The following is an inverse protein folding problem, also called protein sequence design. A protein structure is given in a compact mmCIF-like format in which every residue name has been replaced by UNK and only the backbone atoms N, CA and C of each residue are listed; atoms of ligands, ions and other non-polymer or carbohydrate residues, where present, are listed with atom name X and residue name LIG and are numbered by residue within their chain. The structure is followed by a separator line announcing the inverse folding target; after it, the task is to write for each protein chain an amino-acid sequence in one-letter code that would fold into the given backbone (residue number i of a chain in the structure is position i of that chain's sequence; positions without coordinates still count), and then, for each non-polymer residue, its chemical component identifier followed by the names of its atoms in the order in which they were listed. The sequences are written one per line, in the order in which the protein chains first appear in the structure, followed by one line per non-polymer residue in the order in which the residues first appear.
data_IF_734532448556
#
_entry.id   IF_734532448556
#
_cell.length_a   1.000
_cell.length_b   1.000
_cell.length_c   1.000
_cell.angle_alpha   90.00
_cell.angle_beta   90.00
_cell.angle_gamma   90.00
#
_symmetry.space_group_name_H-M   'P 1'
#
loop_
_entity.id
_entity.type
_entity.pdbx_description
1 polymer ?
#
# COMPACT_ATOMS: atom_id res chain seq x y z
N UNK A 1 15.94 -12.56 21.73
CA UNK A 1 15.26 -12.10 20.12
C UNK A 1 15.87 -10.68 20.15
N UNK A 2 15.50 -9.75 21.30
CA UNK A 2 15.92 -8.35 20.63
C UNK A 2 17.27 -8.10 20.57
N UNK A 3 18.83 -8.58 21.51
CA UNK A 3 19.77 -8.38 20.90
C UNK A 3 20.49 -8.99 20.16
N UNK A 4 19.82 -10.19 19.09
CA UNK A 4 20.00 -11.12 17.87
C UNK A 4 19.55 -10.05 16.82
N UNK A 5 18.08 -9.74 16.99
CA UNK A 5 17.75 -8.64 16.39
C UNK A 5 18.52 -7.23 15.93
N UNK A 6 19.29 -6.65 17.12
CA UNK A 6 20.11 -5.62 16.81
C UNK A 6 21.10 -5.94 16.60
N UNK A 7 22.10 -6.88 16.08
CA UNK A 7 23.03 -7.36 15.91
C UNK A 7 23.23 -7.78 14.30
N UNK A 8 21.52 -7.32 13.73
CA UNK A 8 21.02 -6.79 12.19
C UNK A 8 21.20 -5.86 11.90
N UNK A 9 19.92 -5.04 12.67
CA UNK A 9 19.36 -3.18 11.70
C UNK A 9 20.37 -2.42 12.85
N UNK A 10 21.30 -2.68 14.11
CA UNK A 10 22.03 -2.11 15.37
C UNK A 10 20.75 -2.10 16.11
N UNK A 11 20.61 -1.55 17.14
CA UNK A 11 20.38 -1.19 18.54
C UNK A 11 19.20 0.21 18.35
N UNK A 12 19.26 1.10 17.41
CA UNK A 12 18.34 1.64 17.13
C UNK A 12 17.27 1.50 16.44
N UNK A 13 17.28 0.16 15.65
CA UNK A 13 16.53 -0.66 14.57
C UNK A 13 15.60 -1.46 15.75
N UNK A 14 15.82 -1.78 16.79
CA UNK A 14 15.14 -2.58 17.79
C UNK A 14 14.12 -1.68 18.56
N UNK A 15 12.74 -1.57 18.32
CA UNK A 15 12.28 -1.10 19.84
C UNK A 15 11.24 -2.45 20.39
N UNK A 16 11.64 -1.92 22.30
CA UNK A 16 11.35 -2.75 23.20
C UNK A 16 10.86 -2.11 24.47
N UNK A 17 10.59 -0.78 24.20
CA UNK A 17 10.13 -0.20 25.87
C UNK A 17 8.58 0.42 25.45
N UNK A 18 7.94 -0.01 26.25
CA UNK A 18 6.42 0.52 26.14
C UNK A 18 6.37 1.47 24.96
N UNK A 19 6.90 3.05 25.91
CA UNK A 19 6.43 3.93 25.13
C UNK A 19 6.52 4.26 23.56
N UNK A 20 7.33 3.22 23.06
CA UNK A 20 7.85 3.42 21.98
C UNK A 20 7.19 2.14 21.10
N UNK A 21 6.25 1.10 21.84
CA UNK A 21 5.68 0.26 21.20
C UNK A 21 4.40 0.60 20.91
N UNK A 22 3.80 1.77 21.63
CA UNK A 22 2.91 2.45 22.08
C UNK A 22 2.38 3.19 20.30
N UNK A 23 2.95 3.98 19.80
CA UNK A 23 2.86 3.84 18.31
C UNK A 23 2.43 2.81 16.88
N UNK A 24 2.84 1.46 17.70
CA UNK A 24 2.66 0.25 16.86
C UNK A 24 1.51 -0.51 17.34
N UNK A 25 0.80 -0.09 17.91
CA UNK A 25 -0.19 -0.45 19.33
C UNK A 25 -2.11 -0.35 18.00
N UNK A 26 -1.43 0.61 17.28
CA UNK A 26 -2.72 0.66 16.28
C UNK A 26 -2.94 0.93 14.83
N UNK A 27 -3.63 0.76 14.10
CA UNK A 27 -3.43 1.10 12.50
C UNK A 27 -4.94 1.89 12.64
N UNK A 28 -5.18 2.34 10.91
CA UNK A 28 -5.91 3.02 10.41
C UNK A 28 -7.30 2.55 11.46
N UNK A 29 -7.93 1.49 11.38
CA UNK A 29 -9.38 1.19 12.40
C UNK A 29 -9.15 1.58 14.05
N UNK A 30 -10.26 2.28 14.37
CA UNK A 30 -10.59 3.08 15.27
C UNK A 30 -11.11 1.58 16.50
N UNK A 31 -10.57 2.23 17.65
CA UNK A 31 -10.88 1.12 18.76
C UNK A 31 -10.27 -0.14 18.89
N UNK A 32 -9.27 -0.55 18.10
CA UNK A 32 -8.77 -1.70 17.78
C UNK A 32 -7.44 -1.21 18.50
N UNK A 33 -6.21 -2.22 20.12
CA UNK A 33 -5.25 -2.30 19.90
C UNK A 33 -4.67 -3.02 20.53
N UNK A 34 -3.34 -3.76 19.78
CA UNK A 34 -2.58 -4.64 20.44
C UNK A 34 -1.37 -4.38 20.12
N UNK A 35 -0.53 -4.63 21.43
CA UNK A 35 0.84 -4.11 21.58
C UNK A 35 1.37 -5.09 21.25
N UNK A 36 2.55 -5.30 20.09
CA UNK A 36 3.57 -6.19 19.78
C UNK A 36 4.61 -6.03 21.00
N UNK A 37 5.40 -7.56 20.77
CA UNK A 37 6.49 -8.07 21.53
C UNK A 37 7.61 -7.19 21.28
N UNK A 38 7.80 -6.53 20.31
CA UNK A 38 9.19 -6.00 19.47
C UNK A 38 8.25 -5.25 18.31
N UNK A 39 9.50 -4.25 18.02
CA UNK A 39 9.15 -4.03 16.58
C UNK A 39 10.86 -3.16 15.97
N UNK A 40 10.91 -4.09 14.58
CA UNK A 40 12.25 -3.87 14.21
C UNK A 40 12.25 -2.98 12.72
N UNK A 41 13.21 -2.19 12.54
CA UNK A 41 13.69 -1.94 11.04
C UNK A 41 14.62 -1.53 10.66
N UNK A 42 14.64 -2.73 9.76
CA UNK A 42 16.00 -2.95 8.65
C UNK A 42 15.64 -2.01 7.74
N UNK A 43 17.06 -1.27 7.49
CA UNK A 43 17.10 -0.26 6.50
C UNK A 43 17.92 -0.56 5.05
N UNK A 44 18.09 -1.82 5.31
CA UNK A 44 18.43 -2.59 3.60
C UNK A 44 18.15 -3.84 3.39
N UNK A 45 17.93 -4.11 1.97
CA UNK A 45 17.21 -5.29 1.55
C UNK A 45 17.68 -6.66 2.63
N UNK A 46 18.94 -6.64 2.64
CA UNK A 46 19.65 -7.99 3.14
C UNK A 46 19.54 -7.73 4.73
N UNK A 47 19.67 -6.86 5.34
CA UNK A 47 18.75 -6.60 6.55
C UNK A 47 17.90 -7.19 7.35
N UNK A 48 16.62 -7.09 5.97
CA UNK A 48 15.10 -7.63 6.24
C UNK A 48 15.19 -9.15 5.90
N UNK A 49 15.93 -9.25 5.04
CA UNK A 49 15.98 -10.65 4.84
C UNK A 49 16.29 -11.52 6.53
N UNK A 50 17.61 -11.21 6.78
CA UNK A 50 18.57 -11.56 7.84
C UNK A 50 17.51 -11.52 8.72
N UNK A 51 17.00 -10.55 9.27
CA UNK A 51 15.39 -10.53 9.78
C UNK A 51 14.49 -11.79 9.78
N UNK A 52 14.02 -11.76 8.98
CA UNK A 52 12.74 -12.90 8.29
C UNK A 52 13.10 -14.11 8.51
N UNK A 53 14.58 -14.37 8.08
CA UNK A 53 15.51 -15.62 8.51
C UNK A 53 15.48 -15.91 10.10
N UNK A 54 15.60 -14.95 10.54
CA UNK A 54 16.08 -15.52 12.17
C UNK A 54 14.64 -15.13 12.91
N UNK A 55 13.84 -15.16 12.63
CA UNK A 55 12.28 -14.90 12.85
C UNK A 55 11.61 -16.53 12.64
N UNK A 56 12.20 -16.74 11.75
CA UNK A 56 11.11 -18.03 10.79
C UNK A 56 12.17 -19.17 11.71
N UNK A 57 13.50 -18.89 12.12
CA UNK A 57 14.48 -20.14 12.69
C UNK A 57 13.83 -20.25 13.77
N UNK A 58 13.66 -19.28 14.54
CA UNK A 58 13.13 -19.02 16.27
C UNK A 58 11.66 -19.61 16.31
N UNK A 59 11.09 -19.59 15.13
CA UNK A 59 9.34 -20.13 15.17
C UNK A 59 8.39 -18.54 16.00
N UNK A 60 9.56 -17.35 15.76
CA UNK A 60 8.76 -16.23 16.12
C UNK A 60 7.69 -15.56 15.33
N UNK A 61 6.56 -15.59 15.44
CA UNK A 61 5.40 -15.33 14.57
C UNK A 61 5.57 -13.55 14.30
N UNK A 62 5.54 -12.58 13.53
CA UNK A 62 5.61 -11.40 12.97
C UNK A 62 4.62 -11.01 12.24
N UNK A 63 4.74 -9.52 11.76
CA UNK A 63 3.78 -8.95 11.08
C UNK A 63 4.28 -7.88 10.44
N UNK A 64 4.32 -8.23 9.21
CA UNK A 64 5.25 -6.75 8.08
C UNK A 64 4.58 -5.80 8.35
N UNK A 65 4.95 -4.17 8.36
CA UNK A 65 4.43 -3.53 8.50
C UNK A 65 4.64 -1.86 7.84
N UNK A 66 3.87 -1.55 6.73
CA UNK A 66 3.91 -0.02 6.34
C UNK A 66 3.77 1.22 6.88
N UNK A 67 2.82 1.79 6.26
CA UNK A 67 2.63 2.74 7.31
C UNK A 67 2.02 2.78 8.39
N UNK A 68 1.05 1.31 8.42
CA UNK A 68 -0.41 1.05 9.15
C UNK A 68 -1.67 2.26 9.29
N UNK A 69 -1.66 2.24 8.45
CA UNK A 69 -3.08 3.23 7.84
C UNK A 69 -4.25 2.30 7.06
N UNK A 70 -3.93 1.00 7.14
CA UNK A 70 -5.08 -0.01 6.87
C UNK A 70 -6.40 0.19 7.77
N UNK A 71 -7.25 -0.06 7.40
CA UNK A 71 -8.71 -0.39 7.85
C UNK A 71 -8.93 -1.79 8.55
N UNK A 72 -8.07 -2.51 8.33
CA UNK A 72 -8.58 -4.12 8.40
C UNK A 72 -8.12 -4.50 9.92
N UNK A 73 -7.05 -4.02 10.75
CA UNK A 73 -6.57 -4.27 11.59
C UNK A 73 -5.11 -5.33 11.15
N UNK A 74 -5.51 -5.41 9.72
CA UNK A 74 -3.90 -6.43 9.38
C UNK A 74 -2.74 -5.89 9.54
N UNK A 75 -2.53 -4.49 9.94
CA UNK A 75 -1.08 -3.91 10.44
C UNK A 75 -0.71 -3.99 11.98
N UNK A 76 -1.86 -5.02 12.79
CA UNK A 76 -1.97 -4.88 14.30
C UNK A 76 -0.88 -6.32 14.70
N UNK A 77 -0.12 -6.28 15.61
CA UNK A 77 0.55 -7.39 16.06
C UNK A 77 0.38 -7.63 17.93
N UNK A 78 -0.06 -9.16 18.22
CA UNK A 78 -0.04 -9.30 19.57
C UNK A 78 0.58 -10.11 20.04
N UNK A 79 0.53 -10.49 21.57
CA UNK A 79 1.32 -11.73 21.80
C UNK A 79 2.87 -11.54 21.90
N UNK A 80 3.48 -12.70 21.12
CA UNK A 80 5.00 -12.68 20.93
C UNK A 80 5.67 -12.33 19.93
N UNK A 81 4.30 -11.41 18.87
CA UNK A 81 4.90 -11.43 17.82
C UNK A 81 5.27 -10.02 17.70
N UNK A 82 6.08 -10.17 16.30
CA UNK A 82 7.09 -8.81 16.11
C UNK A 82 6.52 -8.17 15.10
N UNK A 83 6.77 -6.44 14.94
CA UNK A 83 6.60 -6.36 13.89
C UNK A 83 7.73 -5.72 13.40
N UNK A 84 7.62 -6.46 11.86
CA UNK A 84 8.73 -5.68 11.15
C UNK A 84 8.44 -4.51 10.06
N UNK A 85 8.79 -3.21 10.27
CA UNK A 85 8.62 -1.53 9.64
C UNK A 85 9.55 -2.15 8.65
N UNK A 86 8.54 -1.81 7.57
CA UNK A 86 9.24 -1.52 5.97
C UNK A 86 9.63 -0.15 5.59
N UNK A 87 9.24 1.07 6.40
CA UNK A 87 9.10 2.41 5.95
C UNK A 87 10.65 2.88 6.33
N UNK A 88 11.58 2.33 6.00
CA UNK A 88 12.59 3.02 6.12
C UNK A 88 13.85 2.47 4.74
N UNK A 89 13.04 1.05 4.59
CA UNK A 89 13.17 0.81 2.57
C UNK A 89 11.92 1.69 1.73
N UNK A 90 12.37 2.91 1.92
CA UNK A 90 11.57 4.10 0.63
C UNK A 90 12.49 4.24 -0.45
N UNK A 91 13.08 3.82 -1.19
CA UNK A 91 14.11 4.19 -2.51
C UNK A 91 13.18 3.70 -3.43
N UNK A 92 12.79 5.12 -4.66
CA UNK A 92 12.99 4.90 -6.23
C UNK A 92 14.03 3.95 -6.48
N UNK A 93 14.12 2.96 -7.10
CA UNK A 93 15.64 2.57 -7.59
C UNK A 93 15.55 2.49 -8.84
N UNK A 94 14.70 2.32 -9.66
CA UNK A 94 14.66 3.18 -10.93
C UNK A 94 13.78 3.50 -11.21
N UNK A 95 13.18 4.22 -12.97
CA UNK A 95 12.28 5.00 -13.58
C UNK A 95 12.69 4.54 -14.95
N UNK A 96 11.87 3.93 -15.55
CA UNK A 96 11.77 3.74 -17.18
C UNK A 96 10.54 4.25 -17.87
N UNK A 97 11.04 5.74 -18.00
CA UNK A 97 10.04 6.09 -18.82
C UNK A 97 9.29 5.88 -20.14
N UNK A 98 10.43 5.51 -20.68
CA UNK A 98 9.76 4.63 -22.29
C UNK A 98 9.21 3.31 -22.05
N UNK A 99 9.65 2.43 -21.15
CA UNK A 99 8.16 1.25 -20.64
C UNK A 99 8.14 1.51 -19.85
N UNK A 100 7.82 2.64 -19.53
CA UNK A 100 6.75 3.00 -18.32
C UNK A 100 6.84 1.49 -16.98
N UNK A 101 7.90 1.72 -17.00
CA UNK A 101 7.92 0.97 -15.52
C UNK A 101 8.96 1.79 -14.20
N UNK A 102 8.85 1.17 -13.23
CA UNK A 102 9.42 1.73 -11.96
C UNK A 102 9.66 0.65 -10.69
N UNK A 103 11.31 0.74 -10.17
CA UNK A 103 11.46 -0.53 -9.46
C UNK A 103 11.33 0.17 -8.20
N UNK A 104 10.98 -0.22 -7.10
CA UNK A 104 10.46 0.53 -5.62
C UNK A 104 10.72 -0.53 -4.58
N UNK A 105 11.09 0.32 -3.54
CA UNK A 105 11.39 -0.64 -2.35
C UNK A 105 10.05 -0.46 -1.63
N UNK A 106 9.73 -1.25 -0.94
CA UNK A 106 8.06 -1.23 0.04
C UNK A 106 7.78 -0.88 0.73
N UNK A 107 8.98 0.26 1.57
CA UNK A 107 8.38 1.18 2.44
C UNK A 107 8.33 2.34 1.78
N UNK A 108 8.36 3.02 0.22
CA UNK A 108 7.86 4.20 -0.61
C UNK A 108 6.75 4.54 -0.24
N UNK A 109 6.79 5.63 0.08
CA UNK A 109 5.30 6.31 0.00
C UNK A 109 4.74 6.44 -1.36
N UNK A 110 3.74 6.15 -1.14
CA UNK A 110 2.69 6.26 -2.40
C UNK A 110 2.80 6.93 -3.66
N UNK A 111 2.32 8.18 -3.39
CA UNK A 111 2.42 9.89 -4.08
C UNK A 111 3.91 9.93 -4.07
N UNK A 112 5.39 9.37 -3.59
CA UNK A 112 6.19 10.37 -3.99
C UNK A 112 6.93 8.99 -5.13
N UNK A 113 6.43 8.27 -5.55
CA UNK A 113 6.51 7.45 -6.79
C UNK A 113 5.75 8.54 -7.92
N UNK A 114 4.51 8.59 -7.70
CA UNK A 114 4.35 9.83 -8.88
C UNK A 114 4.68 11.30 -8.81
N UNK A 115 5.01 11.74 -7.94
CA UNK A 115 5.87 13.17 -8.30
C UNK A 115 7.03 12.89 -8.28
N UNK A 116 8.15 11.37 -8.90
CA UNK A 116 8.92 11.36 -9.19
C UNK A 116 8.96 11.08 -10.42
N UNK A 117 7.76 10.10 -11.19
CA UNK A 117 7.36 9.82 -12.44
C UNK A 117 7.40 10.97 -13.66
N UNK A 118 6.26 12.22 -12.58
CA UNK A 118 5.99 13.55 -12.72
C UNK A 118 6.69 14.17 -14.03
N UNK A 119 8.40 14.21 -13.57
CA UNK A 119 9.02 14.37 -14.61
C UNK A 119 9.19 13.67 -16.19
N UNK A 120 8.43 13.18 -16.11
CA UNK A 120 8.42 12.33 -17.36
C UNK A 120 6.70 12.52 -18.38
N UNK A 121 6.30 12.94 -17.50
CA UNK A 121 5.15 13.09 -17.51
C UNK A 121 4.01 11.98 -17.13
N UNK A 122 4.56 11.17 -16.55
CA UNK A 122 3.63 9.60 -15.63
C UNK A 122 3.37 9.99 -14.33
N UNK A 123 2.67 9.35 -13.95
CA UNK A 123 2.07 9.02 -12.80
C UNK A 123 2.23 7.40 -12.38
N UNK A 124 2.13 6.96 -11.00
CA UNK A 124 1.77 5.62 -10.74
C UNK A 124 0.16 5.86 -10.26
N UNK A 125 -0.86 4.51 -10.86
CA UNK A 125 -2.23 4.91 -10.61
C UNK A 125 -2.78 4.75 -9.83
N UNK A 126 -2.58 3.88 -9.13
CA UNK A 126 -3.12 3.54 -7.48
C UNK A 126 -3.37 4.62 -6.50
N UNK A 127 -4.25 5.14 -6.50
CA UNK A 127 -4.08 6.64 -5.25
C UNK A 127 -5.20 6.00 -3.74
N UNK A 128 -4.85 5.47 -3.41
CA UNK A 128 -5.39 5.44 -1.74
C UNK A 128 -5.86 6.49 -1.54
N UNK A 129 -6.90 6.78 -0.76
CA UNK A 129 -7.14 8.35 -0.10
C UNK A 129 -5.99 8.48 1.38
N UNK A 130 -5.19 7.63 1.60
CA UNK A 130 -3.97 7.87 2.37
C UNK A 130 -3.02 7.60 1.77
N UNK A 131 -2.66 7.95 0.41
CA UNK A 131 -1.37 8.22 -0.72
C UNK A 131 -0.20 9.07 -0.51
N UNK A 132 -0.66 9.60 0.73
CA UNK A 132 0.28 11.17 1.49
C UNK A 132 1.07 10.14 2.41
N UNK A 133 0.76 8.75 2.81
CA UNK A 133 1.48 8.06 4.21
C UNK A 133 1.36 6.69 3.56
N UNK A 134 0.83 5.84 3.03
CA UNK A 134 0.40 4.56 2.82
C UNK A 134 1.64 4.23 2.06
N UNK A 135 2.16 3.19 1.72
CA UNK A 135 3.64 2.40 1.57
C UNK A 135 3.48 1.70 0.05
N UNK A 136 4.15 1.26 -0.72
CA UNK A 136 3.81 0.08 -2.01
C UNK A 136 3.77 -1.00 -1.79
N UNK A 137 4.43 -1.54 -0.71
CA UNK A 137 4.61 -2.62 -0.03
C UNK A 137 3.03 -2.96 0.87
N UNK A 138 2.64 -2.05 1.34
CA UNK A 138 1.18 -1.90 1.94
C UNK A 138 0.23 -1.96 1.02
N UNK A 139 0.26 -0.98 -0.28
CA UNK A 139 -0.57 -1.53 -1.29
C UNK A 139 -0.62 -2.67 -2.18
N UNK A 140 0.70 -3.25 -2.00
CA UNK A 140 0.65 -4.45 -2.50
C UNK A 140 -0.49 -5.94 -2.01
N UNK A 141 -0.12 -5.63 -0.57
CA UNK A 141 -0.62 -6.92 1.03
C UNK A 141 -1.81 -6.06 0.75
N UNK A 142 -2.59 -4.75 0.33
CA UNK A 142 -4.02 -4.86 0.98
C UNK A 142 -4.61 -4.63 -0.95
N UNK A 143 -3.96 -4.99 -1.98
CA UNK A 143 -4.53 -4.67 -3.41
C UNK A 143 -4.92 -3.36 -3.34
N UNK A 144 -4.47 -2.38 -2.81
CA UNK A 144 -4.94 -0.95 -2.54
C UNK A 144 -5.61 -0.57 -3.96
N UNK A 145 -6.67 0.35 -3.68
CA UNK A 145 -7.48 1.22 -4.84
C UNK A 145 -7.23 2.36 -4.78
N UNK A 146 -8.15 3.49 -4.69
CA UNK A 146 -8.76 4.60 -4.79
C UNK A 146 -9.91 5.31 -5.85
N UNK A 147 -9.76 6.36 -5.94
CA UNK A 147 -10.86 7.00 -6.49
C UNK A 147 -11.18 6.71 -8.12
N UNK A 148 -10.06 6.63 -8.36
CA UNK A 148 -9.08 6.33 -9.58
C UNK A 148 -9.56 4.74 -9.97
N UNK A 149 -9.62 3.80 -9.33
CA UNK A 149 -9.87 2.91 -9.95
C UNK A 149 -10.79 2.22 -10.51
N UNK A 150 -12.32 2.55 -10.75
CA UNK A 150 -12.87 2.13 -11.73
C UNK A 150 -12.17 2.60 -13.63
N UNK A 151 -11.32 3.60 -13.65
CA UNK A 151 -10.67 4.10 -14.81
C UNK A 151 -9.28 3.04 -14.99
N UNK A 152 -8.64 3.31 -14.21
CA UNK A 152 -7.54 2.42 -13.99
C UNK A 152 -6.89 1.24 -13.05
N UNK A 153 -7.68 0.55 -12.65
CA UNK A 153 -7.78 -0.46 -11.82
C UNK A 153 -7.23 -0.73 -10.47
N UNK A 154 -6.99 -1.51 -9.48
CA UNK A 154 -6.20 -1.63 -8.50
C UNK A 154 -5.24 -2.12 -8.29
N UNK A 155 -4.36 -2.26 -7.38
CA UNK A 155 -2.60 -2.15 -7.41
C UNK A 155 -2.17 -3.63 -7.65
N UNK A 156 -3.19 -4.64 -8.10
CA UNK A 156 -2.67 -5.73 -8.94
C UNK A 156 -2.58 -5.31 -10.28
N UNK A 157 -3.44 -4.53 -10.94
CA UNK A 157 -3.36 -4.08 -12.34
C UNK A 157 -1.95 -3.21 -13.16
N UNK A 158 -1.12 -3.23 -11.67
CA UNK A 158 -0.24 -2.05 -11.90
C UNK A 158 1.16 -2.90 -11.43
N UNK A 159 0.94 -4.12 -10.73
CA UNK A 159 2.59 -4.37 -10.33
C UNK A 159 2.84 -5.85 -11.30
N UNK A 160 3.93 -5.78 -11.57
CA UNK A 160 4.59 -6.24 -12.84
C UNK A 160 5.49 -7.46 -12.41
N UNK A 161 6.23 -7.18 -11.18
CA UNK A 161 6.88 -8.46 -10.80
C UNK A 161 7.22 -7.74 -9.06
N UNK A 162 7.61 -9.09 -8.50
CA UNK A 162 7.57 -8.68 -7.01
C UNK A 162 9.22 -9.87 -6.69
N UNK A 163 9.53 -9.54 -5.97
CA UNK A 163 10.51 -9.75 -5.16
C UNK A 163 10.43 -10.08 -3.65
N UNK A 164 9.87 -11.41 -3.40
CA UNK A 164 9.02 -11.65 -2.03
C UNK A 164 10.13 -12.43 -1.61
N UNK A 165 9.91 -12.31 0.36
CA UNK A 165 10.68 -13.19 1.15
C UNK A 165 9.72 -13.79 2.01
N UNK A 166 9.50 -15.38 1.74
CA UNK A 166 8.28 -16.02 2.37
C UNK A 166 8.48 -16.30 4.37
N UNK A 167 7.47 -16.97 4.31
CA UNK A 167 7.85 -17.17 5.92
C UNK A 167 8.84 -17.76 6.02
N UNK A 168 9.42 -19.21 5.43
CA UNK A 168 10.33 -19.92 5.64
C UNK A 168 11.70 -19.15 5.02
N UNK A 169 12.15 -17.72 4.55
CA UNK A 169 13.15 -16.65 4.68
C UNK A 169 13.86 -17.50 3.05
N UNK A 170 12.98 -18.05 2.48
CA UNK A 170 13.09 -18.10 0.99
C UNK A 170 13.05 -17.17 0.08
N UNK A 171 13.53 -16.46 -1.00
CA UNK A 171 12.99 -15.37 -1.49
C UNK A 171 12.76 -16.05 -3.16
N UNK A 172 11.62 -15.61 -3.59
CA UNK A 172 11.01 -15.80 -4.58
C UNK A 172 10.49 -14.76 -5.83
N UNK A 173 10.68 -14.73 -7.01
CA UNK A 173 10.65 -13.72 -8.16
C UNK A 173 9.09 -13.98 -8.77
N UNK A 174 8.22 -13.60 -8.04
CA UNK A 174 7.13 -13.05 -9.19
C UNK A 174 6.73 -12.23 -10.04
N UNK A 175 6.52 -12.84 -11.49
CA UNK A 175 5.87 -11.94 -12.48
C UNK A 175 7.33 -11.57 -13.38
N UNK A 176 7.27 -10.69 -14.37
CA UNK A 176 8.54 -10.82 -15.21
C UNK A 176 9.13 -9.16 -15.13
N UNK A 177 9.97 -8.66 -14.44
CA UNK A 177 10.63 -7.28 -14.07
C UNK A 177 11.03 -6.64 -15.59
N UNK A 178 10.91 -7.32 -16.45
CA UNK A 178 11.02 -6.65 -18.01
C UNK A 178 10.07 -6.35 -18.98
N UNK A 179 9.03 -6.49 -17.95
CA UNK A 179 7.26 -6.37 -18.57
C UNK A 179 6.99 -7.80 -19.14
N UNK A 180 5.85 -7.60 -19.73
CA UNK A 180 5.26 -9.21 -20.38
C UNK A 180 4.75 -10.20 -19.50
N UNK A 181 4.39 -11.51 -20.05
CA UNK A 181 3.97 -12.50 -19.09
C UNK A 181 5.49 -13.44 -18.96
N UNK A 182 4.94 -13.85 -17.55
CA UNK A 182 6.20 -14.64 -17.00
C UNK A 182 5.79 -16.02 -17.15
N UNK A 183 6.42 -16.79 -17.87
CA UNK A 183 6.29 -18.42 -17.64
C UNK A 183 5.41 -19.14 -16.91
N UNK A 184 4.67 -19.55 -16.46
CA UNK A 184 4.06 -20.79 -15.53
C UNK A 184 2.70 -19.80 -15.06
N UNK A 185 2.36 -20.28 -13.85
CA UNK A 185 0.83 -19.15 -13.33
C UNK A 185 1.48 -18.13 -13.01
N UNK A 186 0.17 -16.95 -13.11
CA UNK A 186 0.12 -15.99 -12.98
C UNK A 186 0.06 -15.92 -11.12
N UNK A 187 0.64 -16.08 -9.84
CA UNK A 187 1.49 -16.03 -8.47
C UNK A 187 1.26 -14.95 -8.42
N UNK A 188 1.38 -13.44 -9.18
CA UNK A 188 1.12 -11.76 -8.72
C UNK A 188 -0.11 -11.58 -7.95
N UNK A 189 -1.04 -12.35 -8.43
CA UNK A 189 -2.90 -12.35 -7.99
C UNK A 189 -3.14 -13.15 -7.01
N UNK A 190 -2.39 -13.91 -6.31
CA UNK A 190 -2.19 -14.71 -5.54
C UNK A 190 -1.59 -14.17 -4.20
N UNK A 191 -0.16 -13.36 -4.65
CA UNK A 191 0.38 -12.18 -3.62
C UNK A 191 0.09 -11.24 -3.28
N UNK A 192 -0.93 -10.41 -4.39
CA UNK A 192 -1.27 -8.64 -4.05
C UNK A 192 -2.45 -8.91 -3.56
N UNK A 193 -2.61 -8.70 -2.36
CA UNK A 193 -3.97 -8.62 -1.17
C UNK A 193 -3.87 -9.77 -0.41
N UNK A 194 -2.68 -10.57 -0.12
CA UNK A 194 -2.43 -11.22 0.66
C UNK A 194 -2.59 -11.01 2.27
N UNK A 195 -2.82 -9.32 2.24
CA UNK A 195 -2.16 -9.06 3.77
C UNK A 195 -0.85 -9.06 4.11
N UNK A 196 -0.03 -9.86 3.80
CA UNK A 196 1.39 -10.03 4.03
C UNK A 196 1.47 -11.60 5.05
N UNK A 197 0.35 -12.21 4.62
CA UNK A 197 0.33 -13.82 5.26
C UNK A 197 1.35 -14.43 4.41
N UNK A 198 1.88 -14.20 3.22
CA UNK A 198 2.07 -15.32 1.98
C UNK A 198 3.28 -15.11 2.54
N UNK A 199 4.36 -13.68 3.04
CA UNK A 199 4.88 -13.33 3.03
C UNK A 199 5.54 -11.29 2.91
N UNK A 200 6.68 -11.16 2.99
CA UNK A 200 6.86 -9.30 2.67
C UNK A 200 8.18 -9.58 1.28
N UNK A 201 7.08 -8.01 1.07
CA UNK A 201 7.97 -7.91 -0.60
C UNK A 201 8.92 -7.20 -0.02
N UNK A 202 10.20 -7.63 -0.87
CA UNK A 202 11.50 -7.03 -1.09
C UNK A 202 11.46 -5.79 -1.59
N UNK A 203 10.77 -6.01 -3.09
CA UNK A 203 11.07 -4.83 -4.22
C UNK A 203 9.88 -5.25 -4.55
N UNK A 204 9.24 -3.63 -5.63
CA UNK A 204 7.81 -3.66 -6.13
C UNK A 204 8.23 -3.20 -7.64
N UNK A 205 8.32 -4.05 -8.56
CA UNK A 205 8.23 -3.60 -10.41
C UNK A 205 7.03 -3.24 -9.70
N UNK A 206 6.32 -1.97 -10.66
CA UNK A 206 5.48 -1.10 -10.69
C UNK A 206 5.01 -0.37 -12.46
N UNK A 207 4.05 -0.47 -13.16
CA UNK A 207 3.58 0.26 -14.42
C UNK A 207 3.32 1.44 -13.73
N UNK A 208 3.48 2.12 -14.61
CA UNK A 208 3.24 3.80 -15.00
C UNK A 208 2.58 3.81 -16.19
N UNK A 209 1.45 5.15 -15.17
CA UNK A 209 0.41 5.45 -16.53
C UNK A 209 1.04 7.11 -16.83
N UNK A 210 0.58 7.63 -18.51
CA UNK A 210 0.36 8.82 -19.04
C UNK A 210 -0.39 9.41 -18.25
N UNK A 211 0.06 10.85 -17.85
CA UNK A 211 -0.50 11.58 -16.78
C UNK A 211 -1.48 12.57 -18.42
N UNK A 212 -2.95 12.53 -17.99
CA UNK A 212 -3.89 13.22 -18.86
C UNK A 212 -3.72 14.45 -19.25
N UNK A 213 -3.79 14.88 -20.33
CA UNK A 213 -3.95 16.11 -20.99
C UNK A 213 -4.90 17.39 -20.40
N UNK A 214 -5.46 16.95 -19.71
CA UNK A 214 -6.57 17.47 -18.71
C UNK A 214 -7.65 17.08 -18.24
N UNK A 215 -8.06 17.79 -17.24
CA UNK A 215 -8.74 17.12 -15.84
C UNK A 215 -10.15 18.30 -15.93
N UNK A 216 -10.81 17.49 -15.99
CA UNK A 216 -12.38 18.09 -15.28
C UNK A 216 -13.18 17.80 -14.18
N UNK A 217 -13.54 18.54 -13.34
CA UNK A 217 -14.25 17.44 -12.22
C UNK A 217 -15.75 18.25 -12.46
N UNK A 218 -16.81 17.24 -12.16
CA UNK A 218 -18.12 17.69 -12.43
C UNK A 218 -19.09 17.65 -10.99
N UNK A 219 -19.52 18.58 -9.72
CA UNK A 219 -20.46 18.39 -9.03
C UNK A 219 -21.91 18.26 -8.97
N UNK A 220 -22.75 17.60 -9.41
CA UNK A 220 -24.31 17.48 -9.33
C UNK A 220 -25.05 16.94 -8.20
N UNK A 221 -25.84 17.67 -7.78
CA UNK A 221 -26.36 17.53 -6.41
C UNK A 221 -27.84 16.74 -7.42
N UNK A 222 -28.80 15.90 -6.22
CA UNK A 222 -29.73 15.05 -6.43
C UNK A 222 -30.63 15.21 -5.37
N UNK A 223 -32.10 15.48 -5.73
CA UNK A 223 -33.23 14.77 -4.40
C UNK A 223 -33.07 13.78 -4.08
N UNK A 224 -32.30 12.96 -4.28
CA UNK A 224 -32.53 11.71 -3.98
C UNK A 224 -31.56 10.35 -4.55
N UNK A 225 -31.06 9.75 -3.20
CA UNK A 225 -29.62 9.02 -3.24
C UNK A 225 -30.67 7.89 -5.14
N UNK A 226 -31.37 7.29 -4.84
CA UNK A 226 -31.82 7.03 -6.60
C UNK A 226 -31.42 7.51 -7.75
N UNK A 227 -31.64 8.86 -7.17
CA UNK A 227 -32.04 9.82 -8.75
C UNK A 227 -30.09 10.06 -9.15
N UNK A 228 -29.21 10.20 -7.94
CA UNK A 228 -27.78 9.84 -8.14
C UNK A 228 -27.34 8.77 -8.70
N UNK A 229 -27.75 7.94 -7.96
CA UNK A 229 -27.59 6.48 -8.50
C UNK A 229 -28.18 5.70 -10.07
N UNK A 230 -29.28 6.47 -10.03
CA UNK A 230 -29.68 6.81 -12.02
C UNK A 230 -28.65 7.02 -12.51
N UNK A 231 -28.00 8.57 -12.07
CA UNK A 231 -27.21 8.90 -12.93
C UNK A 231 -25.75 8.36 -12.96
N UNK A 232 -25.32 8.07 -12.32
CA UNK A 232 -23.97 7.31 -12.11
C UNK A 232 -24.42 6.01 -13.43
N UNK A 233 -25.77 5.44 -13.32
CA UNK A 233 -25.51 3.98 -14.15
C UNK A 233 -25.62 4.33 -15.54
N UNK A 234 -26.62 5.41 -15.35
CA UNK A 234 -26.43 5.93 -17.43
C UNK A 234 -25.39 6.62 -17.61
N UNK A 235 -24.23 7.29 -17.18
CA UNK A 235 -22.72 7.28 -17.40
C UNK A 235 -22.23 6.64 -18.02
N UNK A 236 -22.38 5.38 -16.76
CA UNK A 236 -21.69 4.26 -17.91
C UNK A 236 -22.12 3.64 -18.17
N UNK A 237 -23.69 2.97 -18.63
CA UNK A 237 -24.36 2.40 -19.72
C UNK A 237 -24.16 3.81 -21.46
N UNK A 238 -23.45 4.30 -21.45
CA UNK A 238 -23.53 5.26 -21.95
C UNK A 238 -22.08 5.16 -22.39
N UNK A 239 -21.27 4.26 -22.35
CA UNK A 239 -20.00 3.93 -22.37
C UNK A 239 -18.73 5.05 -21.72
N UNK A 240 -19.63 6.38 -21.04
CA UNK A 240 -18.16 7.01 -20.62
C UNK A 240 -17.67 6.14 -19.42
N UNK A 241 -16.27 6.33 -19.42
CA UNK A 241 -15.84 5.79 -18.28
C UNK A 241 -14.91 7.14 -17.30
N UNK A 242 -15.38 7.96 -16.19
CA UNK A 242 -14.65 8.85 -15.96
C UNK A 242 -13.67 8.03 -15.15
N UNK A 243 -12.80 9.10 -14.90
CA UNK A 243 -11.59 8.98 -13.97
C UNK A 243 -11.82 8.34 -12.33
N UNK A 244 -13.02 9.45 -12.13
CA UNK A 244 -13.65 8.86 -10.77
C UNK A 244 -15.08 9.05 -11.30
N UNK A 245 -15.66 8.78 -10.28
CA UNK A 245 -17.19 8.89 -10.21
C UNK A 245 -17.62 8.10 -8.65
N UNK A 246 -17.90 9.47 -7.89
CA UNK A 246 -18.34 9.03 -6.21
C UNK A 246 -19.60 10.05 -5.76
N UNK A 247 -19.98 8.95 -4.99
CA UNK A 247 -21.85 9.91 -4.47
C UNK A 247 -21.43 9.82 -2.99
N UNK A 248 -21.92 10.74 -2.07
CA UNK A 248 -22.03 10.90 -0.93
C UNK A 248 -23.33 11.16 -0.31
N UNK A 249 -23.75 11.27 0.21
CA UNK A 249 -25.14 11.04 0.53
C UNK A 249 -25.29 12.42 1.99
N UNK A 250 -26.61 12.98 1.88
CA UNK A 250 -27.08 14.50 2.99
C UNK A 250 -26.29 13.88 4.46
N UNK A 251 -26.34 13.04 5.43
CA UNK A 251 -26.06 12.43 6.46
C UNK A 251 -24.42 12.50 6.36
N UNK A 252 -23.83 12.14 5.76
CA UNK A 252 -22.34 12.30 4.94
C UNK A 252 -21.62 13.83 4.49
N UNK A 253 -22.34 14.21 3.85
CA UNK A 253 -22.50 15.60 3.93
C UNK A 253 -22.63 16.54 5.04
N UNK A 254 -23.39 16.51 5.78
CA UNK A 254 -23.34 17.24 6.59
C UNK A 254 -22.39 16.93 8.10
N UNK A 255 -22.23 15.46 8.16
CA UNK A 255 -21.08 15.10 8.84
C UNK A 255 -19.62 16.07 8.60
N UNK A 256 -19.70 16.04 7.40
CA UNK A 256 -18.40 16.41 6.86
C UNK A 256 -18.28 17.92 6.93
N UNK A 257 -19.02 18.86 6.92
CA UNK A 257 -19.05 20.13 7.10
C UNK A 257 -19.31 20.80 8.20
N UNK A 258 -19.66 19.60 9.60
CA UNK A 258 -19.31 19.57 10.47
C UNK A 258 -18.00 19.73 11.36
N UNK A 259 -17.44 18.83 10.59
CA UNK A 259 -16.07 18.47 11.19
C UNK A 259 -14.70 19.77 10.49
N UNK A 260 -13.45 19.57 10.89
CA UNK A 260 -12.27 20.52 11.01
C UNK A 260 -12.35 20.11 9.57
N UNK A 261 -12.58 19.41 8.61
CA UNK A 261 -12.30 19.44 7.79
C UNK A 261 -13.48 19.69 6.33
N UNK A 262 -14.83 20.91 6.51
CA UNK A 262 -15.41 21.27 5.72
C UNK A 262 -14.76 21.78 4.74
N UNK A 263 -15.75 20.93 3.47
CA UNK A 263 -15.24 21.10 2.01
C UNK A 263 -15.96 22.10 1.40
N UNK A 264 -17.39 22.85 1.56
CA UNK A 264 -18.19 23.92 1.13
C UNK A 264 -18.79 22.83 0.09
N UNK A 265 -19.35 21.84 0.53
CA UNK A 265 -20.49 20.70 0.23
C UNK A 265 -21.53 21.40 0.07
N UNK A 266 -22.98 21.54 -0.72
CA UNK A 266 -24.02 22.31 -0.98
C UNK A 266 -25.21 21.81 -0.12
#
# INVERSE_FOLDING_TARGET
MAARLAAIVGERGVLARPSELATYSSDGLPGYRLRPRLAVFPTTRQQLIDVVRLLAREKTPFVARGAGTGLSAGALASGDAVVVGLNRLNRILSIDPVNRLAVVEPGAVNVTLTRAAGTHGLHYAPDPSSQTACTIGGNVAENSGGPHCLKYGVTLNHVVALDVILASGEIVRLGNADGGEADGYDLLGAFVGSEGCFGVALEVTVRLTQNPEGVRTLLADFMSIDAGARATSAIIAAGILPAALEMMDGPTIRAVEASIYAAGYP
#
